data_IF_438956590147
#
_entry.id   IF_438956590147
#
_cell.length_a   1.000
_cell.length_b   1.000
_cell.length_c   1.000
_cell.angle_alpha   90.00
_cell.angle_beta   90.00
_cell.angle_gamma   90.00
#
_symmetry.space_group_name_H-M   'P 1'
#
loop_
_entity.id
_entity.type
_entity.pdbx_description
1 polymer ?
#
# COMPACT_ATOMS: atom_id res chain seq x y z
N UNK A 1 14.97 38.73 2.50
CA UNK A 1 14.57 38.51 1.64
C UNK A 1 12.85 37.20 1.31
N UNK A 2 11.58 37.20 1.70
CA UNK A 2 10.62 36.90 2.30
C UNK A 2 10.74 35.36 0.71
N UNK A 3 10.53 34.67 0.97
CA UNK A 3 10.33 33.63 0.81
C UNK A 3 8.97 32.87 1.26
N UNK A 4 8.16 33.78 0.59
CA UNK A 4 6.63 32.94 0.55
C UNK A 4 6.90 31.73 -0.26
N UNK A 5 7.19 30.68 0.13
CA UNK A 5 6.92 29.05 -0.37
C UNK A 5 5.34 29.09 -0.80
N UNK A 6 5.14 29.12 -1.78
CA UNK A 6 3.58 28.44 -2.18
C UNK A 6 3.43 27.47 -1.69
N UNK A 7 2.53 27.01 -0.77
CA UNK A 7 3.08 25.86 -0.46
C UNK A 7 2.37 24.60 -1.20
N UNK A 8 3.09 24.04 -2.10
CA UNK A 8 3.57 23.56 -3.35
C UNK A 8 2.11 22.21 -2.76
N UNK A 9 1.25 22.25 -4.02
CA UNK A 9 0.01 21.39 -3.97
C UNK A 9 0.01 20.14 -4.79
N UNK A 10 -0.54 19.13 -3.76
CA UNK A 10 0.29 17.67 -4.18
C UNK A 10 -1.32 16.71 -5.32
N UNK A 11 -0.91 16.40 -6.34
CA UNK A 11 -2.13 16.16 -7.13
C UNK A 11 -2.61 14.95 -6.53
N UNK A 12 -3.56 14.78 -6.53
CA UNK A 12 -4.19 13.12 -6.40
C UNK A 12 -5.33 13.00 -7.32
N UNK A 13 -5.39 12.25 -8.30
CA UNK A 13 -6.15 12.05 -9.54
C UNK A 13 -7.60 11.13 -9.27
N UNK A 14 -9.04 11.26 -9.01
CA UNK A 14 -9.89 10.64 -9.18
C UNK A 14 -10.72 10.34 -9.60
N UNK A 15 -10.66 9.03 -10.75
CA UNK A 15 -11.57 8.07 -11.09
C UNK A 15 -12.71 7.49 -10.89
N UNK A 16 -14.16 7.69 -11.51
CA UNK A 16 -15.20 6.97 -10.75
C UNK A 16 -15.42 6.06 -11.82
N UNK A 17 -15.67 5.11 -11.16
CA UNK A 17 -16.40 3.91 -12.14
C UNK A 17 -17.56 3.44 -10.80
N UNK A 18 -18.90 3.07 -12.07
CA UNK A 18 -20.39 2.33 -11.11
C UNK A 18 -19.72 1.33 -10.33
N UNK A 19 -20.61 0.69 -9.34
CA UNK A 19 -20.75 -0.27 -8.33
C UNK A 19 -20.60 -1.60 -9.16
N UNK A 20 -19.77 -2.49 -8.96
CA UNK A 20 -19.58 -3.79 -9.94
C UNK A 20 -19.46 -3.25 -11.27
N UNK A 21 -18.47 -2.77 -11.31
CA UNK A 21 -17.62 -2.12 -12.78
C UNK A 21 -17.20 -3.24 -13.29
N UNK A 22 -16.89 -3.66 -14.81
CA UNK A 22 -16.67 -4.79 -15.33
C UNK A 22 -14.89 -4.25 -15.60
N UNK A 23 -14.26 -5.33 -15.88
CA UNK A 23 -12.81 -5.11 -15.52
C UNK A 23 -12.07 -4.12 -16.76
N UNK A 24 -12.81 -3.89 -18.03
CA UNK A 24 -12.32 -2.64 -18.87
C UNK A 24 -12.67 -1.75 -18.20
N UNK A 25 -13.91 -1.03 -17.56
CA UNK A 25 -14.30 0.25 -16.85
C UNK A 25 -13.09 0.55 -15.92
N UNK A 26 -12.43 -0.60 -14.56
CA UNK A 26 -11.45 -0.54 -14.37
C UNK A 26 -10.15 0.10 -15.08
N UNK A 27 -9.96 -0.86 -15.97
CA UNK A 27 -8.80 -0.69 -16.97
C UNK A 27 -8.37 0.80 -17.66
N UNK A 28 -9.56 1.22 -18.13
CA UNK A 28 -10.29 2.63 -18.33
C UNK A 28 -9.63 3.63 -17.27
N UNK A 29 -10.58 3.68 -16.28
CA UNK A 29 -10.88 4.22 -15.17
C UNK A 29 -9.13 4.50 -14.72
N UNK A 30 -8.54 3.33 -14.82
CA UNK A 30 -7.16 3.20 -14.22
C UNK A 30 -6.03 3.98 -15.13
N UNK A 31 -5.91 3.81 -16.51
CA UNK A 31 -5.36 4.57 -17.34
C UNK A 31 -5.94 6.45 -17.20
N UNK A 32 -6.64 6.76 -17.02
CA UNK A 32 -7.46 8.02 -16.92
C UNK A 32 -6.45 8.68 -16.10
N UNK A 33 -7.05 7.74 -14.29
CA UNK A 33 -6.50 8.16 -13.32
C UNK A 33 -4.67 8.94 -12.96
N UNK A 34 -4.22 7.43 -14.21
CA UNK A 34 -2.56 8.10 -13.99
C UNK A 34 -2.52 8.68 -14.75
N UNK A 35 -3.02 9.46 -15.78
CA UNK A 35 -2.63 10.23 -17.02
C UNK A 35 -2.89 11.68 -16.51
N UNK A 36 -4.08 11.55 -15.66
CA UNK A 36 -4.52 12.95 -14.83
C UNK A 36 -3.51 13.61 -13.95
N UNK A 37 -2.82 12.47 -13.25
CA UNK A 37 -1.58 13.15 -12.48
C UNK A 37 -0.37 13.80 -13.27
N UNK A 38 0.21 13.24 -14.02
CA UNK A 38 0.89 13.80 -15.27
C UNK A 38 1.09 12.93 -16.60
N UNK A 39 1.89 13.25 -17.50
CA UNK A 39 1.65 12.37 -18.79
C UNK A 39 2.69 11.30 -18.74
N UNK A 40 3.46 10.71 -17.37
CA UNK A 40 4.46 10.09 -17.84
C UNK A 40 5.45 10.36 -18.10
N UNK A 41 6.21 11.17 -18.17
CA UNK A 41 7.42 12.37 -18.40
C UNK A 41 8.56 11.92 -18.09
N UNK A 42 8.66 11.54 -17.00
CA UNK A 42 9.79 11.13 -16.49
C UNK A 42 10.15 9.20 -16.78
N UNK A 43 9.22 8.48 -17.69
CA UNK A 43 9.74 7.43 -18.02
C UNK A 43 10.49 7.82 -19.62
N UNK A 44 11.28 7.03 -19.83
CA UNK A 44 11.85 7.54 -21.21
C UNK A 44 11.95 6.04 -22.23
N UNK A 45 11.88 5.87 -23.05
CA UNK A 45 12.19 4.70 -24.04
C UNK A 45 13.00 3.66 -23.72
N UNK A 46 12.37 2.53 -23.25
CA UNK A 46 13.79 1.72 -22.77
C UNK A 46 13.67 1.21 -21.22
N UNK A 47 13.72 2.12 -20.30
CA UNK A 47 13.31 1.89 -19.08
C UNK A 47 13.09 0.97 -18.95
N UNK A 48 13.38 0.28 -17.45
CA UNK A 48 12.82 -0.73 -16.77
C UNK A 48 11.66 -0.10 -15.69
N UNK A 49 10.80 -0.46 -15.60
CA UNK A 49 9.91 -0.13 -14.54
C UNK A 49 9.67 -1.33 -13.68
N UNK A 50 9.58 -0.71 -12.56
CA UNK A 50 9.01 -2.21 -11.26
C UNK A 50 7.86 -1.51 -10.77
N UNK A 51 6.67 -2.35 -10.75
CA UNK A 51 5.66 -2.72 -10.15
C UNK A 51 5.17 -3.08 -9.26
N UNK A 52 5.67 -2.56 -8.21
CA UNK A 52 5.13 -3.35 -6.64
C UNK A 52 3.55 -3.24 -6.04
N UNK A 53 2.82 -4.62 -6.56
CA UNK A 53 1.43 -4.89 -6.16
C UNK A 53 1.56 -5.28 -4.51
N UNK A 54 0.36 -5.51 -3.96
CA UNK A 54 -0.01 -6.21 -2.79
C UNK A 54 -0.19 -7.52 -3.47
N UNK A 55 0.51 -8.68 -2.68
CA UNK A 55 0.08 -10.11 -3.17
C UNK A 55 0.47 -11.08 -1.38
N UNK A 56 -0.40 -10.52 -0.45
CA UNK A 56 0.02 -11.39 1.07
C UNK A 56 -0.44 -12.37 0.91
N UNK A 57 -1.34 -13.05 0.11
CA UNK A 57 -2.26 -14.24 0.14
C UNK A 57 -2.58 -14.92 -1.14
N UNK A 58 -3.56 -15.60 -1.39
CA UNK A 58 -4.30 -16.23 -2.21
C UNK A 58 -5.13 -15.75 -2.87
N UNK A 59 -5.61 -14.99 -1.82
CA UNK A 59 -7.15 -14.16 -1.67
C UNK A 59 -7.27 -13.45 -2.76
N UNK A 60 -8.95 -13.40 -3.69
CA UNK A 60 -8.67 -12.78 -4.56
C UNK A 60 -8.71 -10.82 -3.95
N UNK A 61 -9.33 -9.85 -4.87
CA UNK A 61 -9.13 -8.27 -4.79
C UNK A 61 -10.41 -8.54 -3.72
N UNK A 62 -10.73 -7.40 -2.86
CA UNK A 62 -9.91 -6.50 -2.31
C UNK A 62 -8.99 -7.17 -1.55
N UNK A 63 -8.59 -8.39 -0.89
CA UNK A 63 -7.39 -8.84 -0.24
C UNK A 63 -6.33 -8.64 -0.84
N UNK A 64 -5.98 -7.95 -2.54
CA UNK A 64 -5.09 -8.02 -2.79
C UNK A 64 -5.34 -7.10 -3.60
N UNK A 65 -4.26 -6.33 -4.78
CA UNK A 65 -4.04 -5.23 -5.90
C UNK A 65 -5.19 -6.13 -7.11
N UNK A 66 -6.32 -5.27 -7.55
CA UNK A 66 -6.96 -5.50 -8.43
C UNK A 66 -6.01 -5.54 -9.90
N UNK A 67 -6.86 -6.77 -10.47
CA UNK A 67 -5.80 -7.78 -11.52
C UNK A 67 -5.86 -6.82 -12.67
N UNK A 68 -7.38 -6.03 -12.85
CA UNK A 68 -7.78 -5.15 -13.78
C UNK A 68 -6.89 -3.46 -13.87
N UNK A 69 -6.91 -3.44 -13.02
CA UNK A 69 -6.19 -2.35 -12.79
C UNK A 69 -4.26 -2.35 -12.67
N UNK A 70 -3.81 -3.66 -12.46
CA UNK A 70 -2.59 -4.04 -12.94
C UNK A 70 -2.49 -3.75 -14.19
N UNK A 71 -3.55 -4.72 -15.02
CA UNK A 71 -2.86 -4.88 -16.58
C UNK A 71 -3.00 -4.16 -16.91
N UNK A 72 -3.71 -2.38 -16.77
CA UNK A 72 -4.03 -0.64 -16.68
C UNK A 72 -2.82 -0.51 -17.33
N UNK A 73 -2.43 -0.31 -15.66
CA UNK A 73 -0.87 0.20 -15.73
C UNK A 73 0.53 -0.16 -16.47
N UNK A 74 0.52 -2.29 -15.95
CA UNK A 74 1.34 -2.62 -17.26
C UNK A 74 1.28 -2.31 -18.68
N UNK A 75 -0.17 -2.08 -19.62
CA UNK A 75 -0.45 -2.13 -20.35
C UNK A 75 0.12 0.01 -20.99
N UNK A 76 -0.39 0.56 -20.07
CA UNK A 76 0.24 2.04 -20.14
C UNK A 76 1.49 2.30 -20.22
N UNK A 77 2.29 1.53 -19.57
CA UNK A 77 4.24 1.69 -18.94
C UNK A 77 4.74 1.28 -20.34
N UNK A 78 4.17 0.02 -21.16
CA UNK A 78 4.44 -0.40 -22.11
C UNK A 78 4.37 0.10 -23.29
N UNK A 79 3.35 1.18 -23.84
CA UNK A 79 2.57 2.00 -24.89
C UNK A 79 3.52 2.98 -24.53
N UNK A 80 3.79 3.62 -23.30
CA UNK A 80 4.82 4.98 -23.06
C UNK A 80 6.13 4.39 -23.21
N UNK A 81 6.44 3.25 -23.98
CA UNK A 81 7.94 3.14 -23.93
C UNK A 81 8.72 1.95 -23.37
N UNK A 82 8.02 1.85 -21.93
CA UNK A 82 8.79 0.90 -20.92
C UNK A 82 9.46 -0.22 -21.68
N UNK A 83 10.88 -0.40 -21.48
CA UNK A 83 12.05 -1.79 -22.00
C UNK A 83 11.84 -2.89 -21.42
N UNK A 84 11.83 -2.72 -20.44
CA UNK A 84 10.70 -3.79 -19.36
C UNK A 84 9.46 -3.54 -18.17
N UNK A 85 9.04 -4.65 -17.97
CA UNK A 85 8.22 -3.88 -16.78
C UNK A 85 8.15 -5.02 -15.97
N UNK A 86 8.59 -5.01 -14.49
CA UNK A 86 8.29 -5.91 -13.55
C UNK A 86 7.60 -5.93 -13.05
N UNK A 87 6.64 -6.94 -12.30
CA UNK A 87 5.95 -7.49 -11.35
C UNK A 87 6.11 -7.62 -10.08
N UNK A 88 6.56 -7.24 -8.94
CA UNK A 88 6.77 -8.24 -7.59
C UNK A 88 6.42 -7.75 -6.46
N UNK A 89 6.32 -8.93 -5.51
CA UNK A 89 6.18 -8.76 -4.36
C UNK A 89 6.67 -9.75 -3.14
N UNK A 90 7.12 -9.93 -2.48
CA UNK A 90 7.16 -11.38 -1.47
C UNK A 90 5.21 -11.42 -0.45
N UNK A 91 4.97 -12.69 -0.53
CA UNK A 91 3.77 -12.79 0.27
C UNK A 91 4.13 -12.70 1.93
N UNK A 92 2.25 -12.85 2.38
CA UNK A 92 2.54 -12.36 4.09
C UNK A 92 3.36 -13.60 4.69
N UNK A 93 3.74 -13.32 5.96
CA UNK A 93 4.62 -14.16 6.59
C UNK A 93 4.16 -15.76 6.95
N UNK A 94 2.25 -15.51 6.98
CA UNK A 94 1.54 -16.60 7.37
C UNK A 94 1.64 -17.51 6.33
N UNK A 95 2.31 -17.37 4.78
CA UNK A 95 2.14 -18.13 3.62
C UNK A 95 3.41 -18.32 2.91
N UNK A 96 4.23 -17.00 3.17
CA UNK A 96 6.03 -17.10 2.50
C UNK A 96 6.76 -17.04 3.69
N UNK A 97 7.69 -17.68 4.14
CA UNK A 97 8.81 -17.76 4.86
C UNK A 97 9.98 -18.30 4.01
N UNK A 98 10.84 -17.37 4.15
CA UNK A 98 12.27 -17.18 3.86
C UNK A 98 13.42 -17.41 4.70
N UNK A 99 14.01 -17.91 4.70
CA UNK A 99 15.60 -18.24 5.56
C UNK A 99 16.65 -18.31 4.89
N UNK A 100 17.80 -18.28 5.35
CA UNK A 100 18.78 -19.05 4.73
C UNK A 100 18.91 -20.22 3.98
N UNK A 101 19.43 -20.33 3.36
CA UNK A 101 18.94 -22.16 2.01
C UNK A 101 17.43 -22.43 1.67
N UNK A 102 16.78 -21.70 2.24
CA UNK A 102 14.97 -22.45 2.86
C UNK A 102 13.87 -21.41 2.30
N UNK A 103 13.25 -21.73 1.56
CA UNK A 103 11.91 -21.02 1.41
C UNK A 103 10.46 -22.00 1.28
N UNK A 104 9.21 -21.31 2.33
CA UNK A 104 8.08 -22.33 2.84
C UNK A 104 7.21 -21.33 2.29
N UNK A 105 6.57 -22.16 1.11
CA UNK A 105 5.83 -21.03 0.44
C UNK A 105 6.10 -20.77 -0.79
N UNK A 106 4.99 -20.20 -1.62
CA UNK A 106 5.03 -19.05 -3.28
C UNK A 106 4.58 -17.83 -3.33
N UNK A 107 5.03 -16.84 -3.03
CA UNK A 107 4.34 -15.87 -3.69
C UNK A 107 3.76 -16.28 -5.53
N UNK A 108 4.65 -16.36 -6.22
CA UNK A 108 4.32 -17.18 -7.58
C UNK A 108 2.89 -18.06 -7.26
N UNK A 109 2.57 -18.74 -6.38
CA UNK A 109 1.22 -19.61 -6.25
C UNK A 109 0.05 -18.48 -5.77
N UNK A 110 1.05 -17.85 -4.59
CA UNK A 110 -0.46 -17.09 -4.29
C UNK A 110 -0.92 -15.99 -5.48
N UNK A 111 -0.28 -15.37 -6.36
CA UNK A 111 -0.45 -14.35 -7.28
C UNK A 111 -1.48 -15.17 -8.57
N UNK A 112 -0.60 -16.63 -8.88
CA UNK A 112 -1.89 -17.31 -9.29
C UNK A 112 -3.49 -17.53 -9.11
N UNK A 113 -3.12 -17.43 -8.05
CA UNK A 113 -4.48 -18.42 -7.38
C UNK A 113 -5.49 -16.47 -7.38
N UNK A 114 -4.37 -15.40 -7.07
CA UNK A 114 -5.62 -14.32 -6.76
C UNK A 114 -6.11 -13.46 -8.25
N UNK A 115 -5.04 -14.01 -9.14
CA UNK A 115 -5.43 -13.67 -10.80
C UNK A 115 -4.09 -12.44 -11.08
N UNK A 116 -3.37 -11.86 -9.89
CA UNK A 116 -2.22 -11.10 -10.51
C UNK A 116 -1.16 -11.46 -11.22
N UNK A 117 -0.95 -12.82 -10.98
CA UNK A 117 0.32 -13.47 -12.65
C UNK A 117 -0.35 -13.26 -13.58
N UNK A 118 -1.50 -13.74 -13.63
CA UNK A 118 -2.15 -13.75 -15.42
C UNK A 118 -2.24 -12.71 -15.80
N UNK A 119 -2.41 -11.46 -15.02
CA UNK A 119 -3.34 -10.35 -15.75
C UNK A 119 -1.69 -9.19 -15.93
N UNK A 120 -0.83 -9.37 -15.25
CA UNK A 120 0.82 -8.95 -15.45
C UNK A 120 1.02 -9.70 -16.85
N UNK A 121 1.12 -10.94 -16.82
CA UNK A 121 1.78 -11.39 -17.74
C UNK A 121 1.50 -11.08 -19.29
N UNK A 122 -0.07 -11.44 -18.95
CA UNK A 122 -1.19 -10.96 -20.43
C UNK A 122 -1.20 -9.68 -20.66
N UNK A 123 -0.68 -8.72 -19.86
CA UNK A 123 -0.41 -7.14 -20.50
C UNK A 123 0.99 -7.06 -20.64
N UNK A 124 2.17 -8.35 -20.44
CA UNK A 124 3.33 -8.23 -20.91
C UNK A 124 4.65 -8.32 -20.23
N UNK A 125 3.85 -8.20 -18.50
CA UNK A 125 4.71 -7.87 -17.76
C UNK A 125 5.93 -9.15 -17.52
N UNK A 126 7.06 -8.87 -16.75
CA UNK A 126 7.76 -9.64 -16.22
C UNK A 126 7.48 -10.25 -14.82
N UNK A 127 7.63 -11.79 -14.30
CA UNK A 127 7.26 -11.53 -12.91
C UNK A 127 8.01 -11.75 -11.91
N UNK A 128 8.65 -11.09 -11.07
CA UNK A 128 9.49 -11.22 -9.91
C UNK A 128 9.62 -11.38 -8.74
N UNK A 129 8.91 -12.62 -8.06
CA UNK A 129 9.22 -12.64 -6.94
C UNK A 129 10.31 -12.72 -6.12
N UNK A 130 10.38 -12.17 -4.83
CA UNK A 130 11.37 -11.36 -4.07
C UNK A 130 12.04 -12.91 -3.49
N UNK A 131 11.48 -13.95 -3.21
CA UNK A 131 11.87 -15.20 -2.18
C UNK A 131 12.65 -16.04 -3.38
N UNK A 132 11.97 -16.32 -4.74
CA UNK A 132 12.72 -17.09 -5.83
C UNK A 132 13.92 -16.58 -5.97
N UNK A 133 14.50 -15.30 -5.76
CA UNK A 133 15.65 -15.12 -6.19
C UNK A 133 16.67 -15.20 -4.54
N UNK A 134 16.39 -15.66 -3.77
CA UNK A 134 17.17 -16.15 -2.46
C UNK A 134 17.55 -15.27 -1.96
N UNK A 135 18.03 -15.92 -0.53
CA UNK A 135 18.14 -14.85 0.65
C UNK A 135 19.21 -14.14 0.47
N UNK A 136 20.40 -14.06 -0.46
CA UNK A 136 21.50 -13.17 -0.68
C UNK A 136 21.12 -11.98 -2.22
N UNK A 137 19.74 -12.41 -2.58
CA UNK A 137 19.28 -11.40 -3.25
C UNK A 137 18.94 -9.64 -2.91
N UNK A 138 19.33 -9.68 -1.59
CA UNK A 138 18.63 -8.47 -1.01
C UNK A 138 19.79 -7.48 -0.50
N UNK A 139 19.56 -6.38 -0.70
CA UNK A 139 20.70 -5.31 -0.25
C UNK A 139 20.35 -4.50 1.01
N UNK A 140 21.25 -4.11 2.16
CA UNK A 140 20.78 -3.18 3.28
C UNK A 140 20.88 -1.57 2.57
N UNK A 141 19.38 -0.82 2.59
CA UNK A 141 19.05 0.39 2.40
C UNK A 141 19.04 1.31 3.55
N UNK A 142 19.04 2.52 4.21
CA UNK A 142 18.67 3.00 5.49
C UNK A 142 17.43 3.96 5.31
N UNK A 143 16.83 4.12 6.44
CA UNK A 143 15.92 4.91 6.71
C UNK A 143 16.48 6.80 6.93
N UNK A 144 15.31 7.62 7.04
CA UNK A 144 16.24 8.90 7.12
C UNK A 144 16.40 8.29 9.08
N UNK A 145 18.06 9.27 9.47
CA UNK A 145 18.40 9.37 10.28
C UNK A 145 16.95 9.78 11.66
N UNK A 146 17.60 9.00 12.84
CA UNK A 146 16.49 9.16 14.21
C UNK A 146 15.36 8.16 13.61
N UNK A 147 15.30 7.31 12.80
CA UNK A 147 14.60 6.22 12.89
C UNK A 147 14.49 5.05 14.07
N UNK A 148 13.09 4.28 14.15
CA UNK A 148 13.12 3.65 14.94
C UNK A 148 14.07 2.00 15.03
N UNK A 149 14.46 2.05 13.27
CA UNK A 149 15.29 0.45 12.55
C UNK A 149 16.60 0.44 13.40
N UNK A 150 16.88 -0.17 14.39
CA UNK A 150 18.29 -0.91 14.36
C UNK A 150 19.42 -0.96 13.41
N UNK A 151 18.74 -2.01 12.46
CA UNK A 151 19.32 -1.94 11.34
C UNK A 151 18.55 -1.37 10.00
N UNK A 152 19.12 -1.22 9.16
CA UNK A 152 18.36 -1.36 7.73
C UNK A 152 17.84 -2.18 7.18
N UNK A 153 17.26 -1.91 6.26
CA UNK A 153 16.08 -2.75 5.67
C UNK A 153 16.65 -3.40 4.72
N UNK A 154 16.40 -5.01 4.34
CA UNK A 154 17.02 -5.58 3.69
C UNK A 154 15.82 -5.63 2.17
N UNK A 155 16.42 -5.07 0.98
CA UNK A 155 15.21 -4.47 0.22
C UNK A 155 15.67 -5.48 -0.78
N UNK A 156 14.76 -6.02 -1.97
CA UNK A 156 15.15 -6.89 -3.24
C UNK A 156 16.45 -6.42 -4.24
N UNK A 157 17.11 -6.99 -4.50
CA UNK A 157 18.31 -6.74 -5.55
C UNK A 157 17.81 -6.32 -7.36
N UNK A 158 16.21 -6.22 -6.94
CA UNK A 158 15.66 -6.06 -8.50
C UNK A 158 15.42 -4.81 -8.92
N UNK A 159 15.16 -3.81 -7.05
CA UNK A 159 15.17 -2.71 -7.06
C UNK A 159 16.62 -1.71 -7.39
N UNK A 160 17.37 -2.20 -7.13
CA UNK A 160 18.58 -1.77 -8.14
C UNK A 160 19.11 -1.81 -9.74
N UNK A 161 17.83 -2.79 -10.26
CA UNK A 161 18.40 -2.52 -11.71
C UNK A 161 16.81 -2.22 -12.41
N UNK A 162 16.24 -1.49 -11.58
CA UNK A 162 15.50 -0.79 -12.19
C UNK A 162 15.28 1.20 -12.24
N UNK A 163 14.57 2.15 -13.33
CA UNK A 163 14.97 3.14 -13.07
C UNK A 163 13.53 3.49 -12.17
N UNK A 164 12.74 3.07 -11.93
CA UNK A 164 11.30 3.93 -11.85
C UNK A 164 10.39 2.47 -10.82
N UNK A 165 9.87 2.99 -9.49
CA UNK A 165 9.14 2.42 -9.12
C UNK A 165 7.88 2.76 -9.18
N UNK A 166 6.43 1.71 -9.34
CA UNK A 166 5.17 2.24 -9.43
C UNK A 166 4.14 1.29 -8.14
N UNK A 167 4.06 2.01 -7.16
CA UNK A 167 3.37 1.36 -6.43
C UNK A 167 1.77 1.04 -6.64
N UNK A 168 1.06 -0.40 -6.55
CA UNK A 168 -0.15 -0.14 -6.51
C UNK A 168 -0.79 -1.06 -5.39
N UNK A 169 -0.95 -0.28 -4.49
CA UNK A 169 -1.64 -0.66 -3.09
C UNK A 169 -3.29 -1.10 -3.37
N UNK A 170 -3.65 -1.11 -1.77
CA UNK A 170 -5.27 -1.81 -1.91
C UNK A 170 -5.97 -0.33 -0.95
N UNK A 171 -6.71 -0.64 -1.02
CA UNK A 171 -8.07 0.21 0.29
C UNK A 171 -8.44 -1.14 0.95
N UNK A 172 -7.49 -0.73 2.25
CA UNK A 172 -8.41 -1.43 3.35
C UNK A 172 -7.93 -1.62 4.50
N UNK A 173 -8.95 -1.93 5.52
CA UNK A 173 -8.97 -1.78 7.19
C UNK A 173 -7.27 -3.16 7.15
N UNK A 174 -6.82 -3.51 8.55
CA UNK A 174 -5.64 -4.02 8.77
C UNK A 174 -6.03 -4.26 10.46
N UNK A 175 -5.57 -5.73 10.93
CA UNK A 175 -5.99 -5.71 12.49
C UNK A 175 -5.27 -5.43 13.09
N UNK A 176 -3.75 -5.65 12.72
CA UNK A 176 -2.42 -4.82 13.85
C UNK A 176 -2.68 -3.25 13.25
N UNK A 177 -2.47 -2.84 11.76
CA UNK A 177 -1.53 -1.46 11.97
C UNK A 177 -2.91 0.03 11.55
N UNK A 178 -4.41 -0.28 11.77
CA UNK A 178 -5.22 0.39 11.10
C UNK A 178 -5.66 0.14 9.88
N UNK A 179 -4.66 0.49 8.99
CA UNK A 179 -5.65 0.31 7.45
C UNK A 179 -4.10 -0.36 6.90
N UNK A 180 -4.69 -0.83 5.39
CA UNK A 180 -3.34 -1.50 4.82
C UNK A 180 -3.71 -0.34 3.25
N UNK A 181 -2.52 0.49 3.30
CA UNK A 181 -2.47 1.61 1.66
C UNK A 181 -1.41 1.64 1.48
N UNK A 182 -0.80 2.51 0.76
CA UNK A 182 0.19 2.52 0.11
C UNK A 182 1.75 2.83 0.84
N UNK A 183 1.76 3.27 2.21
CA UNK A 183 2.77 3.34 2.84
C UNK A 183 3.10 1.93 3.72
N UNK A 184 1.73 1.24 3.91
CA UNK A 184 2.22 -0.06 4.45
C UNK A 184 2.94 -1.44 3.82
N UNK A 185 2.39 -0.81 2.11
CA UNK A 185 2.99 -1.63 1.01
C UNK A 185 4.29 -2.05 1.44
N UNK A 186 5.55 -1.34 1.52
CA UNK A 186 6.55 -1.37 2.15
C UNK A 186 7.01 -2.50 2.87
N UNK A 187 6.03 -3.19 3.80
CA UNK A 187 6.63 -4.23 4.11
C UNK A 187 6.53 -5.59 3.33
N UNK A 188 5.77 -5.78 1.92
CA UNK A 188 6.38 -6.31 1.27
C UNK A 188 7.85 -6.26 0.26
N UNK A 189 8.53 -5.71 0.37
CA UNK A 189 10.11 -5.52 0.02
C UNK A 189 10.59 -6.16 1.34
N UNK A 190 10.34 -6.23 2.44
CA UNK A 190 11.45 -6.55 3.42
C UNK A 190 11.65 -8.31 2.88
N UNK A 191 13.12 -8.51 3.48
CA UNK A 191 13.69 -9.80 3.70
C UNK A 191 13.02 -10.30 5.45
N UNK A 192 12.94 -11.42 5.16
CA UNK A 192 12.37 -12.40 6.56
C UNK A 192 12.86 -11.87 7.92
N UNK A 193 14.00 -11.49 8.24
CA UNK A 193 14.65 -10.91 9.26
C UNK A 193 14.23 -9.22 9.26
N UNK A 194 14.06 -8.51 8.36
CA UNK A 194 13.76 -7.18 8.57
C UNK A 194 12.20 -7.25 9.03
N UNK A 195 11.31 -8.32 8.78
CA UNK A 195 10.24 -8.50 8.76
C UNK A 195 10.09 -8.48 10.35
N UNK A 196 10.71 -9.73 11.10
CA UNK A 196 11.22 -10.05 12.25
C UNK A 196 11.34 -8.75 12.98
N UNK A 197 12.26 -7.94 12.46
CA UNK A 197 12.28 -6.79 13.58
C UNK A 197 11.00 -6.00 13.73
N UNK A 198 10.38 -6.02 12.70
CA UNK A 198 9.37 -4.82 12.54
C UNK A 198 8.40 -5.20 13.39
N UNK A 199 8.07 -6.62 13.51
CA UNK A 199 6.83 -6.77 14.13
C UNK A 199 7.48 -7.35 15.51
N UNK A 200 8.92 -7.46 15.99
CA UNK A 200 9.07 -7.46 17.37
C UNK A 200 8.84 -6.31 18.09
N UNK A 201 9.20 -5.10 17.35
CA UNK A 201 8.75 -3.89 17.62
C UNK A 201 7.42 -3.30 17.92
N UNK A 202 6.47 -4.15 18.25
CA UNK A 202 5.52 -3.93 18.32
C UNK A 202 4.84 -2.43 18.46
N UNK A 203 5.62 -1.58 19.69
CA UNK A 203 5.08 -0.42 20.09
C UNK A 203 5.90 0.80 19.27
N UNK A 204 6.54 0.71 17.88
CA UNK A 204 7.13 1.49 17.11
C UNK A 204 6.60 1.28 15.66
N UNK A 205 6.07 -0.09 15.43
CA UNK A 205 5.55 -0.98 14.12
C UNK A 205 4.63 0.36 13.60
N UNK A 206 4.29 1.42 14.38
CA UNK A 206 3.42 2.26 13.27
C UNK A 206 4.23 3.41 12.45
N UNK A 207 5.16 3.63 13.23
CA UNK A 207 6.42 4.67 13.09
C UNK A 207 7.50 4.10 12.44
N UNK A 208 8.01 2.49 12.36
CA UNK A 208 8.68 1.70 11.80
C UNK A 208 7.98 1.77 10.23
N UNK A 209 6.84 1.74 9.89
CA UNK A 209 6.23 1.65 8.67
C UNK A 209 5.97 3.09 7.91
N UNK A 210 5.93 4.13 8.24
CA UNK A 210 6.18 5.43 7.99
C UNK A 210 7.59 5.71 7.89
N UNK A 211 8.63 5.14 8.14
CA UNK A 211 9.93 5.82 8.09
C UNK A 211 11.06 4.64 7.28
N UNK A 212 10.11 3.40 7.32
CA UNK A 212 10.24 2.48 5.83
C UNK A 212 10.16 3.10 4.72
N UNK A 213 9.31 3.98 4.10
CA UNK A 213 8.79 4.53 3.19
C UNK A 213 9.85 5.74 2.94
N UNK A 214 11.18 5.90 3.81
CA UNK A 214 12.26 6.94 4.04
C UNK A 214 13.69 6.39 3.28
N UNK A 215 13.48 5.22 2.88
CA UNK A 215 14.97 4.79 2.40
C UNK A 215 14.95 5.23 0.85
N UNK A 216 16.74 5.49 0.71
CA UNK A 216 16.62 6.43 -0.62
C UNK A 216 16.56 5.75 -1.86
N UNK A 217 16.57 4.52 -1.88
CA UNK A 217 16.17 3.69 -2.79
C UNK A 217 14.31 3.52 -3.63
N UNK A 218 13.41 3.99 -2.42
CA UNK A 218 11.51 4.51 -2.35
C UNK A 218 11.90 5.84 -3.02
N UNK A 219 12.25 6.82 -2.13
CA UNK A 219 12.67 8.67 -2.68
C UNK A 219 12.86 8.45 -3.62
N UNK A 220 13.62 7.90 -4.39
CA UNK A 220 14.87 8.06 -5.04
C UNK A 220 13.53 7.35 -6.66
N UNK A 221 13.39 7.08 -6.52
CA UNK A 221 12.67 5.95 -7.68
C UNK A 221 11.11 5.61 -7.78
N UNK A 222 10.15 5.84 -6.34
CA UNK A 222 8.75 6.17 -6.70
C UNK A 222 8.53 7.00 -7.58
N UNK A 223 6.92 6.87 -8.59
CA UNK A 223 7.14 7.97 -9.68
C UNK A 223 5.61 7.64 -9.48
N UNK A 224 5.00 6.77 -9.04
CA UNK A 224 3.07 6.78 -9.23
C UNK A 224 2.79 5.85 -7.94
N UNK A 225 1.39 6.16 -7.33
CA UNK A 225 0.98 5.49 -6.43
C UNK A 225 -0.42 5.33 -7.25
N UNK A 226 -1.23 3.78 -7.68
CA UNK A 226 -2.23 3.85 -7.96
C UNK A 226 -2.98 2.86 -7.62
N UNK A 227 -4.41 3.07 -6.86
CA UNK A 227 -5.21 2.28 -6.40
C UNK A 227 -6.72 2.10 -7.19
N UNK A 228 -7.20 0.72 -7.09
CA UNK A 228 -8.55 0.30 -7.63
C UNK A 228 -9.39 0.04 -6.01
N UNK A 229 -10.02 0.79 -5.83
CA UNK A 229 -11.16 0.77 -4.64
C UNK A 229 -12.46 0.91 -4.98
N UNK A 230 -12.80 0.10 -6.18
CA UNK A 230 -14.01 0.04 -6.29
C UNK A 230 -14.61 -1.46 -5.59
N UNK A 231 -14.09 -2.13 -4.60
CA UNK A 231 -14.09 -2.95 -3.55
C UNK A 231 -12.88 -2.56 -2.39
N UNK A 232 -13.74 -2.86 -1.35
CA UNK A 232 -12.72 -2.32 0.23
C UNK A 232 -13.16 -3.42 1.08
N UNK A 233 -11.56 -3.79 1.34
CA UNK A 233 -11.88 -4.48 2.92
C UNK A 233 -11.89 -4.30 4.18
N UNK A 234 -12.86 -3.55 4.24
CA UNK A 234 -13.41 -2.99 5.28
C UNK A 234 -13.19 -3.09 6.53
N UNK A 235 -12.96 -4.25 6.95
CA UNK A 235 -12.68 -4.64 8.35
C UNK A 235 -11.31 -5.60 8.57
N UNK A 236 -11.42 -6.96 9.35
CA UNK A 236 -10.24 -7.15 9.98
C UNK A 236 -8.77 -7.55 9.04
N UNK A 237 -9.00 -7.84 7.83
CA UNK A 237 -7.60 -7.91 6.97
C UNK A 237 -6.57 -8.47 7.73
N UNK A 238 -5.47 -8.99 6.82
CA UNK A 238 -5.44 -8.11 5.31
C UNK A 238 -6.28 -9.21 4.91
N UNK A 239 -6.21 -10.66 5.33
CA UNK A 239 -6.59 -11.40 4.11
C UNK A 239 -8.25 -11.78 3.91
N UNK A 240 -8.85 -11.79 5.19
CA UNK A 240 -10.51 -11.70 5.73
C UNK A 240 -11.14 -10.67 5.95
N UNK A 241 -12.19 -10.41 5.68
CA UNK A 241 -12.69 -9.42 6.11
C UNK A 241 -14.18 -9.22 5.37
N UNK A 242 -14.95 -8.29 6.20
CA UNK A 242 -16.58 -7.63 5.25
C UNK A 242 -16.05 -6.85 4.02
N UNK A 243 -16.15 -7.21 3.11
CA UNK A 243 -15.86 -6.35 1.31
C UNK A 243 -17.14 -5.91 1.42
N UNK A 244 -16.49 -4.42 1.14
CA UNK A 244 -18.09 -3.27 0.37
C UNK A 244 -17.59 -3.27 -0.89
N UNK A 245 -18.46 -3.25 -1.81
CA UNK A 245 -18.44 -3.07 -3.68
C UNK A 245 -19.40 -1.20 -3.03
N UNK A 246 -19.12 -0.29 -3.35
CA UNK A 246 -19.39 0.93 -2.99
C UNK A 246 -20.29 1.26 -4.32
N UNK A 247 -21.78 1.81 -4.13
CA UNK A 247 -22.29 2.10 -5.76
C UNK A 247 -21.62 2.96 -6.30
N UNK A 248 -20.42 3.97 -6.16
CA UNK A 248 -19.52 4.04 -6.81
C UNK A 248 -18.20 3.77 -6.25
N UNK A 249 -17.30 3.16 -7.48
CA UNK A 249 -16.27 3.14 -7.01
C UNK A 249 -15.19 4.34 -7.06
N UNK A 250 -13.91 4.02 -6.92
CA UNK A 250 -12.65 5.40 -6.85
C UNK A 250 -11.94 4.82 -7.81
N UNK A 251 -11.01 4.97 -8.46
CA UNK A 251 -9.58 4.57 -9.15
C UNK A 251 -8.80 5.94 -8.53
N UNK A 252 -7.82 5.82 -7.71
CA UNK A 252 -7.03 6.95 -7.41
C UNK A 252 -5.43 6.84 -7.61
N UNK A 253 -4.65 7.52 -7.91
CA UNK A 253 -3.26 8.00 -8.69
C UNK A 253 -2.88 9.29 -7.68
N UNK A 254 -1.65 9.33 -7.70
CA UNK A 254 -0.91 10.53 -7.00
C UNK A 254 1.20 9.86 -7.40
N UNK A 255 1.84 11.33 -7.18
CA UNK A 255 3.18 11.19 -7.52
C UNK A 255 3.45 10.46 -6.27
N UNK A 256 2.54 11.13 -5.02
CA UNK A 256 3.21 10.86 -3.53
C UNK A 256 2.29 10.00 -2.71
N UNK A 257 3.03 9.10 -2.08
CA UNK A 257 2.02 8.21 -1.36
C UNK A 257 1.18 8.65 -0.13
N UNK A 258 2.07 9.73 0.30
CA UNK A 258 1.22 10.33 1.59
C UNK A 258 0.44 10.98 1.03
N UNK A 259 -0.22 11.56 -0.20
CA UNK A 259 -1.09 12.35 -0.93
C UNK A 259 -2.30 11.22 -0.85
N UNK A 260 -1.57 10.37 -1.79
CA UNK A 260 -2.57 8.96 -1.79
C UNK A 260 -3.28 8.47 -0.74
N UNK A 261 -2.64 8.38 0.12
CA UNK A 261 -3.53 7.43 1.49
C UNK A 261 -4.25 8.56 2.28
N UNK A 262 -3.97 9.86 2.47
CA UNK A 262 -4.92 11.17 2.89
C UNK A 262 -6.05 10.39 2.02
N UNK A 263 -6.27 10.56 1.11
CA UNK A 263 -7.32 10.20 0.34
C UNK A 263 -8.23 8.95 0.20
N UNK A 264 -6.72 7.64 0.60
CA UNK A 264 -7.61 6.48 0.34
C UNK A 264 -7.79 6.14 1.66
N UNK A 265 -7.38 6.62 3.10
CA UNK A 265 -7.66 6.62 4.00
C UNK A 265 -9.18 7.32 4.39
N UNK A 266 -9.62 8.44 4.03
CA UNK A 266 -10.73 9.26 3.69
C UNK A 266 -11.91 8.72 2.79
N UNK A 267 -11.64 7.77 1.89
CA UNK A 267 -12.50 7.13 1.41
C UNK A 267 -12.91 5.74 2.04
N UNK A 268 -11.94 4.91 3.07
CA UNK A 268 -12.20 3.92 3.53
C UNK A 268 -12.87 4.54 4.66
N UNK A 269 -12.39 5.38 5.38
CA UNK A 269 -13.63 5.87 6.73
C UNK A 269 -15.22 6.41 6.15
N UNK A 270 -15.03 6.84 4.69
CA UNK A 270 -16.35 7.41 4.04
C UNK A 270 -17.13 6.00 4.10
N UNK A 271 -16.64 5.05 3.31
CA UNK A 271 -17.46 3.77 3.42
C UNK A 271 -17.97 2.93 4.54
N UNK A 272 -16.95 2.67 5.52
CA UNK A 272 -16.92 2.28 6.88
C UNK A 272 -18.14 2.81 7.25
N UNK A 273 -18.44 4.00 7.30
CA UNK A 273 -19.16 4.78 8.09
C UNK A 273 -20.91 4.24 7.59
N UNK A 274 -20.90 3.48 6.57
CA UNK A 274 -21.98 3.11 5.62
C UNK A 274 -22.54 1.23 6.44
N UNK A 275 -21.37 1.33 7.14
CA UNK A 275 -21.64 -0.24 7.70
C UNK A 275 -22.53 -0.36 8.71
N UNK A 276 -22.95 -1.27 9.14
CA UNK A 276 -24.34 -1.51 10.76
C UNK A 276 -23.09 -1.78 11.40
N UNK A 277 -23.45 -1.32 12.70
CA UNK A 277 -22.88 -1.73 13.84
C UNK A 277 -22.32 -2.79 14.41
N UNK A 278 -23.42 -3.82 14.04
CA UNK A 278 -22.99 -5.23 14.09
C UNK A 278 -21.69 -6.02 13.17
N UNK A 279 -21.35 -4.66 11.99
CA UNK A 279 -20.47 -5.61 11.23
C UNK A 279 -18.81 -5.04 11.22
N UNK A 280 -18.98 -4.05 12.06
CA UNK A 280 -17.52 -3.61 12.93
C UNK A 280 -17.20 -3.52 14.35
N UNK A 281 -17.79 -4.97 14.46
CA UNK A 281 -17.25 -4.97 15.97
C UNK A 281 -16.17 -5.57 16.54
N UNK A 282 -15.99 -5.84 17.61
CA UNK A 282 -14.46 -6.04 18.06
C UNK A 282 -13.97 -7.46 17.08
N UNK A 283 -14.87 -8.16 16.91
CA UNK A 283 -14.24 -9.70 16.91
C UNK A 283 -14.43 -9.83 15.42
N UNK A 284 -15.24 -8.59 14.60
CA UNK A 284 -15.12 -8.44 13.26
C UNK A 284 -13.76 -7.50 12.39
N UNK A 285 -13.28 -6.80 13.53
CA UNK A 285 -12.51 -5.50 13.18
C UNK A 285 -11.36 -5.62 14.76
N UNK A 286 -10.71 -7.03 15.05
CA UNK A 286 -9.27 -7.30 16.09
C UNK A 286 -8.80 -6.05 16.34
N UNK A 287 -8.49 -4.65 15.73
CA UNK A 287 -7.87 -3.88 15.98
C UNK A 287 -8.36 -2.62 16.98
N UNK A 288 -10.15 -2.94 17.04
CA UNK A 288 -10.72 -2.10 18.50
C UNK A 288 -10.52 -2.44 19.70
N UNK A 289 -9.58 -3.45 19.77
CA UNK A 289 -9.15 -4.58 21.12
C UNK A 289 -7.36 -4.74 20.95
N UNK A 290 -6.83 -3.82 21.85
CA UNK A 290 -5.45 -3.66 22.34
C UNK A 290 -5.14 -5.51 22.23
N UNK A 291 -5.80 -6.19 23.36
CA UNK A 291 -5.73 -7.43 23.74
C UNK A 291 -5.55 -8.13 22.75
N UNK A 292 -6.50 -8.08 21.82
CA UNK A 292 -6.58 -9.65 20.49
C UNK A 292 -5.62 -8.58 19.53
N UNK A 293 -5.44 -7.47 19.33
CA UNK A 293 -4.25 -7.30 18.01
C UNK A 293 -2.83 -7.32 18.53
N UNK A 294 -2.49 -7.72 20.09
CA UNK A 294 -1.59 -7.52 21.04
C UNK A 294 -1.37 -9.07 20.58
N UNK A 295 -2.29 -10.10 20.77
CA UNK A 295 -2.27 -11.63 20.71
C UNK A 295 -1.89 -11.92 19.15
N UNK A 296 -2.47 -11.11 18.37
CA UNK A 296 -2.34 -11.35 16.79
C UNK A 296 -0.69 -11.22 16.36
N UNK A 297 0.08 -9.96 16.91
CA UNK A 297 1.07 -9.59 16.98
C UNK A 297 2.15 -10.57 17.37
N UNK A 298 1.56 -10.98 18.84
CA UNK A 298 2.86 -12.13 19.50
C UNK A 298 2.85 -13.45 18.15
N UNK A 299 1.32 -13.70 18.02
CA UNK A 299 1.60 -15.02 17.01
C UNK A 299 2.34 -14.71 15.76
N UNK A 300 2.45 -13.53 14.87
CA UNK A 300 3.05 -13.17 13.98
C UNK A 300 4.75 -13.29 14.22
N UNK A 301 5.11 -12.79 15.09
CA UNK A 301 6.65 -12.54 15.74
C UNK A 301 6.60 -14.28 16.38
N UNK A 302 6.10 -14.66 16.68
CA UNK A 302 6.57 -16.34 16.77
C UNK A 302 6.81 -17.25 15.91
N UNK A 303 5.77 -16.73 13.97
CA UNK A 303 5.99 -17.15 13.07
C UNK A 303 7.73 -16.90 12.27
N UNK A 304 8.07 -15.45 12.58
CA UNK A 304 9.13 -15.27 11.73
C UNK A 304 10.37 -15.51 12.33
N UNK A 305 10.49 -15.54 13.94
CA UNK A 305 11.67 -15.95 15.19
C UNK A 305 11.34 -16.58 16.33
N UNK A 306 10.28 -17.70 16.16
CA UNK A 306 10.19 -18.58 16.91
C UNK A 306 9.23 -18.54 18.29
N UNK A 307 9.44 -19.42 19.45
CA UNK A 307 8.12 -19.11 20.76
C UNK A 307 8.85 -17.58 20.94
N UNK A 308 10.24 -17.88 21.60
CA UNK A 308 11.08 -16.58 22.11
C UNK A 308 10.70 -15.53 21.80
N UNK A 309 10.94 -15.19 20.56
CA UNK A 309 10.70 -13.67 19.73
C UNK A 309 8.58 -13.83 19.60
N UNK A 310 7.86 -14.92 19.69
CA UNK A 310 6.56 -14.30 20.04
C UNK A 310 5.94 -13.82 21.80
N UNK A 311 7.13 -14.31 22.62
CA UNK A 311 6.61 -14.19 24.19
C UNK A 311 7.37 -12.73 24.25
N UNK A 312 8.19 -12.06 23.59
CA UNK A 312 9.27 -10.91 23.94
C UNK A 312 8.72 -9.50 23.26
N UNK A 313 8.05 -10.07 22.22
CA UNK A 313 7.18 -8.85 21.13
C UNK A 313 6.61 -8.05 21.90
N UNK A 314 7.41 -6.37 21.66
CA UNK A 314 6.73 -5.35 22.14
C UNK A 314 5.39 -5.04 22.57
N UNK A 315 4.77 -4.60 22.94
CA UNK A 315 3.12 -4.24 22.95
C UNK A 315 2.85 -3.46 21.51
N UNK A 316 1.89 -3.82 20.98
CA UNK A 316 1.47 -3.01 20.22
C UNK A 316 -0.18 -2.14 20.65
N UNK A 317 0.06 -0.72 19.88
CA UNK A 317 -1.09 -0.07 20.43
C UNK A 317 -1.97 0.48 19.05
N UNK A 318 -3.10 -0.34 19.39
CA UNK A 318 -3.85 -0.47 18.37
C UNK A 318 -4.77 1.29 17.55
N UNK A 319 -5.18 1.51 16.08
CA UNK A 319 -5.60 2.98 16.23
C UNK A 319 -6.93 3.03 15.95
N UNK A 320 -8.19 3.53 16.50
CA UNK A 320 -9.00 4.05 16.20
C UNK A 320 -9.00 4.36 14.45
N UNK A 321 -10.29 4.41 13.69
CA UNK A 321 -10.47 4.57 12.09
C UNK A 321 -11.42 5.63 11.96
N UNK A 322 -11.58 6.44 12.64
CA UNK A 322 -12.59 7.39 12.47
C UNK A 322 -12.41 8.44 12.20
N UNK A 323 -11.34 9.50 11.87
CA UNK A 323 -10.51 10.19 11.18
C UNK A 323 -9.05 9.99 10.46
N UNK A 324 -8.74 10.64 9.90
CA UNK A 324 -7.50 10.25 9.15
C UNK A 324 -6.27 11.10 10.37
N UNK A 325 -6.72 11.87 10.54
CA UNK A 325 -5.50 12.35 12.23
C UNK A 325 -4.68 11.29 13.06
N UNK A 326 -6.03 10.14 13.22
CA UNK A 326 -5.78 9.25 14.19
C UNK A 326 -4.58 7.99 13.66
N UNK A 327 -4.60 8.09 12.46
CA UNK A 327 -3.87 6.95 11.79
C UNK A 327 -2.21 7.63 11.93
N UNK A 328 -1.66 6.60 13.06
CA UNK A 328 -0.62 6.96 13.30
C UNK A 328 0.87 6.61 12.36
N UNK A 329 0.39 6.18 11.44
CA UNK A 329 1.55 5.40 10.12
C UNK A 329 1.39 7.20 9.34
N UNK A 330 0.24 7.63 8.81
CA UNK A 330 0.01 8.91 7.98
C UNK A 330 0.45 10.22 9.18
N UNK A 331 -0.25 9.85 10.37
CA UNK A 331 0.37 11.08 10.91
C UNK A 331 2.11 11.26 11.03
N UNK A 332 2.42 10.03 11.15
CA UNK A 332 4.16 9.90 11.75
C UNK A 332 5.02 10.65 10.23
N UNK A 333 4.14 9.82 9.09
CA UNK A 333 5.01 9.90 7.88
C UNK A 333 4.54 11.32 7.10
N UNK A 334 3.82 12.18 7.60
CA UNK A 334 3.49 13.79 7.47
C UNK A 334 4.46 14.54 8.43
N UNK A 335 4.89 14.18 9.36
CA UNK A 335 6.08 14.76 10.42
C UNK A 335 7.58 14.17 9.73
N UNK A 336 7.61 13.04 9.43
CA UNK A 336 8.89 12.66 8.61
C UNK A 336 9.16 13.17 7.07
N UNK A 337 8.30 13.38 6.31
CA UNK A 337 8.28 13.68 5.28
C UNK A 337 7.68 14.78 4.65
N UNK A 338 8.39 16.04 5.55
CA UNK A 338 7.56 17.73 5.06
C UNK A 338 6.68 18.48 5.40
N UNK A 339 5.51 17.63 6.41
CA UNK A 339 4.65 18.22 6.31
C UNK A 339 3.12 17.09 6.15
N UNK A 340 2.05 17.80 6.29
CA UNK A 340 1.08 17.00 5.66
C UNK A 340 0.70 17.91 4.19
N UNK A 341 0.48 17.09 2.78
CA UNK A 341 0.61 17.63 1.57
C UNK A 341 -0.84 18.18 1.34
N UNK A 342 -0.55 19.54 1.00
CA UNK A 342 -2.06 20.04 0.61
C UNK A 342 -2.21 19.14 -0.88
N UNK A 343 -3.30 18.32 -0.42
CA UNK A 343 -3.91 18.08 -1.31
C UNK A 343 -4.57 18.46 -2.24
N UNK A 344 -4.59 18.24 -4.00
CA UNK A 344 -5.25 18.66 -4.87
C UNK A 344 -6.14 17.92 -5.71
N UNK A 345 -7.28 17.50 -5.76
CA UNK A 345 -7.96 16.59 -5.92
C UNK A 345 -8.20 16.98 -7.49
N UNK A 346 -8.11 16.26 -8.61
CA UNK A 346 -8.12 16.21 -10.00
C UNK A 346 -8.99 14.85 -10.58
N UNK A 347 -10.32 15.60 -10.71
CA UNK A 347 -11.01 14.39 -11.54
C UNK A 347 -10.73 13.84 -13.01
N UNK A 348 -11.11 12.29 -13.32
CA UNK A 348 -10.46 12.09 -14.03
C UNK A 348 -11.51 11.12 -14.42
N UNK A 349 -12.48 11.86 -15.56
CA UNK A 349 -13.38 10.92 -16.28
C UNK A 349 -15.05 11.86 -16.18
N UNK A 350 -15.91 11.21 -16.43
CA UNK A 350 -17.11 11.86 -16.43
C UNK A 350 -17.63 12.35 -14.88
N UNK A 351 -18.16 13.33 -14.97
CA UNK A 351 -18.72 14.32 -13.74
C UNK A 351 -18.61 13.42 -12.10
N UNK A 352 -17.83 13.33 -11.15
CA UNK A 352 -17.73 13.00 -9.92
C UNK A 352 -19.00 12.96 -9.15
N UNK A 353 -19.55 11.88 -8.67
CA UNK A 353 -20.80 11.98 -7.64
C UNK A 353 -20.65 13.39 -7.28
N UNK A 354 -21.88 14.25 -7.55
CA UNK A 354 -21.98 15.36 -6.69
C UNK A 354 -21.33 15.45 -5.44
N UNK A 355 -20.60 16.34 -5.01
CA UNK A 355 -20.30 16.56 -3.29
C UNK A 355 -18.86 15.53 -2.89
N UNK A 356 -18.94 14.40 -3.50
CA UNK A 356 -18.24 13.09 -3.34
C UNK A 356 -16.75 13.78 -2.66
N UNK A 357 -16.34 14.59 -3.53
CA UNK A 357 -14.74 15.20 -3.68
C UNK A 357 -14.80 15.91 -2.56
N UNK A 358 -15.55 17.11 -1.92
CA UNK A 358 -15.55 17.76 -0.97
C UNK A 358 -15.88 17.32 0.35
N UNK A 359 -16.84 15.88 0.55
CA UNK A 359 -17.03 15.33 1.69
C UNK A 359 -15.56 14.35 1.49
N UNK A 360 -14.73 13.91 0.85
CA UNK A 360 -13.33 13.42 1.09
C UNK A 360 -12.06 14.49 1.66
N UNK A 361 -12.62 15.46 0.35
CA UNK A 361 -11.21 16.51 0.87
C UNK A 361 -11.85 17.33 2.74
N UNK A 362 -12.83 17.32 3.06
CA UNK A 362 -13.49 17.34 4.71
C UNK A 362 -12.62 16.47 5.50
N UNK A 363 -12.56 15.37 5.06
CA UNK A 363 -12.09 14.13 5.51
C UNK A 363 -10.45 14.20 5.68
N UNK A 364 -9.31 14.82 4.62
CA UNK A 364 -8.72 15.06 4.84
C UNK A 364 -7.58 16.08 5.59
N UNK A 365 -8.60 16.95 5.57
CA UNK A 365 -8.26 18.92 5.99
C UNK A 365 -8.73 18.07 7.20
N UNK A 366 -7.94 17.15 8.08
CA UNK A 366 -8.21 17.17 9.44
C UNK A 366 -7.26 18.31 10.67
N UNK A 367 -7.73 19.15 11.11
CA UNK A 367 -7.12 20.13 12.08
C UNK A 367 -5.79 19.11 12.68
N UNK A 368 -6.03 18.16 13.21
CA UNK A 368 -5.09 16.94 14.22
C UNK A 368 -3.97 16.72 13.76
N UNK A 369 -4.23 16.57 11.93
CA UNK A 369 -3.00 16.04 11.67
C UNK A 369 -1.99 16.73 11.46
N UNK A 370 -0.53 15.44 12.14
CA UNK A 370 0.55 16.29 12.38
C UNK A 370 0.97 17.41 13.05
N UNK A 371 -0.11 17.67 14.12
CA UNK A 371 -0.17 18.75 15.20
C UNK A 371 0.89 17.67 16.49
#
# INVERSE_FOLDING_TARGET
MSVTSAEEKTVVSLAQVPGGASAEQIMEATRRAALAVDDLAWLRPGDAVFIKPVINSGSPYPATTSPAALAAVVGLLRERGAGRVLVGDMGGVAHVRQRPGRVKGSTRKLAMQNGLAQAAQEAGAELHFFEEAGWEAFFEDRPLPGSHWKSGLMLPEVLRQVEHIVLMPRCARHALLGSTLGLKAVVGYMRFDTRLEYHHQGAAIQEMTAEANTVSTLLNKQRLVVSAADQVLATYGPDKGHVLTPEVGLVMASPSVVAHDLVSLAWLIHNRRALDPGQTNFLRDPNASPLLANLANHAVAGMLGGLGAGLSALALTPTPLERVSQDRVLAHACRILGGAPRVDPVPAGPELAPGLVDELMELVQDPALGA
#
